data_IF_648588974095
#
_entry.id   IF_648588974095
#
_cell.length_a   1.000
_cell.length_b   1.000
_cell.length_c   1.000
_cell.angle_alpha   90.00
_cell.angle_beta   90.00
_cell.angle_gamma   90.00
#
_symmetry.space_group_name_H-M   'P 1'
#
loop_
_entity.id
_entity.type
_entity.pdbx_description
1 polymer ?
#
# COMPACT_ATOMS: atom_id res chain seq x y z
N UNK A 1 4.55 7.89 -15.19
CA UNK A 1 3.63 8.50 -14.32
C UNK A 1 4.66 8.36 -13.08
N UNK A 2 4.89 7.34 -12.38
CA UNK A 2 5.89 7.69 -11.22
C UNK A 2 7.35 8.19 -11.44
N UNK A 3 7.95 8.22 -12.95
CA UNK A 3 8.80 9.67 -12.86
C UNK A 3 8.32 10.88 -12.32
N UNK A 4 7.15 11.35 -13.27
CA UNK A 4 6.82 12.33 -13.10
C UNK A 4 6.46 12.93 -11.36
N UNK A 5 6.05 11.51 -10.92
CA UNK A 5 5.55 12.21 -9.32
C UNK A 5 6.75 12.29 -8.34
N UNK A 6 7.76 11.70 -8.94
CA UNK A 6 9.25 11.81 -8.06
C UNK A 6 9.72 13.02 -8.25
N UNK A 7 9.67 13.87 -9.60
CA UNK A 7 9.97 14.96 -10.47
C UNK A 7 9.19 16.01 -9.32
N UNK A 8 7.92 15.74 -8.95
CA UNK A 8 7.09 16.80 -8.36
C UNK A 8 7.39 16.62 -6.84
N UNK A 9 7.78 15.54 -6.22
CA UNK A 9 8.57 15.57 -4.85
C UNK A 9 9.62 15.99 -4.76
N UNK A 10 10.95 16.40 -5.61
CA UNK A 10 12.17 16.66 -5.75
C UNK A 10 11.95 18.44 -6.13
N UNK A 11 11.24 18.35 -7.07
CA UNK A 11 11.33 20.24 -7.38
C UNK A 11 10.32 21.14 -5.96
N UNK A 12 9.57 20.25 -5.41
CA UNK A 12 8.52 20.77 -4.20
C UNK A 12 9.89 20.57 -2.53
N UNK A 13 10.96 20.18 -3.08
CA UNK A 13 12.06 19.36 -2.17
C UNK A 13 11.16 18.98 -1.23
N UNK A 14 10.29 18.37 -1.00
CA UNK A 14 10.16 17.37 -0.10
C UNK A 14 10.53 15.96 -0.18
N UNK A 15 12.21 16.02 0.08
CA UNK A 15 12.67 14.93 -0.31
C UNK A 15 13.33 14.20 1.69
N UNK A 16 12.96 15.07 2.13
CA UNK A 16 13.43 14.41 3.65
C UNK A 16 12.44 12.92 3.76
N UNK A 17 13.71 12.25 3.96
CA UNK A 17 12.18 11.44 4.89
C UNK A 17 12.63 10.62 6.41
N UNK A 18 11.70 10.56 6.91
CA UNK A 18 11.99 10.44 8.62
C UNK A 18 12.21 8.57 8.57
N UNK A 19 12.64 8.19 9.40
CA UNK A 19 13.14 6.97 9.83
C UNK A 19 12.39 6.48 11.29
N UNK A 20 11.27 5.75 11.51
CA UNK A 20 11.52 5.25 12.68
C UNK A 20 12.19 4.94 13.61
N UNK A 21 12.68 5.67 14.71
CA UNK A 21 13.43 5.62 15.61
C UNK A 21 15.47 5.65 15.17
N UNK A 22 15.35 6.12 14.13
CA UNK A 22 16.74 6.38 13.48
C UNK A 22 16.96 7.53 12.71
N UNK A 23 15.95 8.70 13.12
CA UNK A 23 16.26 9.54 12.44
C UNK A 23 15.70 10.37 11.29
N UNK A 24 16.47 11.35 10.23
CA UNK A 24 15.78 11.89 9.27
C UNK A 24 17.09 11.68 8.51
N UNK A 25 16.82 11.24 6.59
CA UNK A 25 17.94 11.74 6.09
C UNK A 25 17.24 12.74 4.77
N UNK A 26 17.97 13.24 4.71
CA UNK A 26 17.82 14.04 3.68
C UNK A 26 18.56 13.75 2.45
N UNK A 27 17.89 13.27 1.64
CA UNK A 27 18.44 13.55 0.14
C UNK A 27 18.75 14.21 -1.23
N UNK A 28 18.75 15.72 -0.47
CA UNK A 28 19.28 16.97 -1.47
C UNK A 28 21.06 17.13 -0.74
N UNK A 29 21.15 16.53 0.06
CA UNK A 29 22.48 16.72 0.97
C UNK A 29 23.91 16.44 -0.45
N UNK A 30 23.92 15.42 -1.56
CA UNK A 30 25.07 14.96 -2.53
C UNK A 30 24.02 14.70 -3.61
N UNK A 31 25.07 14.36 -4.77
CA UNK A 31 24.57 13.84 -5.87
C UNK A 31 23.56 12.63 -5.41
N UNK A 32 24.87 11.75 -5.02
CA UNK A 32 24.49 10.05 -4.83
C UNK A 32 23.58 9.84 -4.40
N UNK A 33 23.14 10.94 -2.86
CA UNK A 33 21.31 10.56 -2.53
C UNK A 33 20.86 11.19 -3.10
N UNK A 34 20.64 11.83 -3.82
CA UNK A 34 19.59 12.24 -4.93
C UNK A 34 19.35 11.13 -5.75
N UNK A 35 20.29 10.30 -6.18
CA UNK A 35 20.14 9.33 -7.45
C UNK A 35 19.10 8.44 -6.71
N UNK A 36 19.62 8.09 -5.36
CA UNK A 36 18.94 6.87 -4.32
C UNK A 36 18.09 7.55 -4.05
N UNK A 37 17.67 8.69 -3.97
CA UNK A 37 16.29 9.23 -3.50
C UNK A 37 14.98 8.78 -4.74
N UNK A 38 15.98 9.39 -6.20
CA UNK A 38 15.18 8.62 -7.84
C UNK A 38 14.56 7.47 -7.62
N UNK A 39 15.84 6.35 -7.35
CA UNK A 39 15.48 5.16 -7.66
C UNK A 39 14.53 4.51 -6.85
N UNK A 40 14.55 5.16 -5.27
CA UNK A 40 13.67 4.18 -4.30
C UNK A 40 12.66 4.90 -4.46
N UNK A 41 12.75 6.12 -4.50
CA UNK A 41 10.57 6.81 -5.08
C UNK A 41 10.36 5.98 -5.84
N UNK A 42 10.95 6.17 -7.43
CA UNK A 42 10.77 5.16 -8.63
C UNK A 42 9.49 3.66 -7.92
N UNK A 43 10.73 3.19 -7.38
CA UNK A 43 10.69 1.67 -6.73
C UNK A 43 9.09 1.41 -5.98
N UNK A 44 9.46 2.46 -4.93
CA UNK A 44 8.20 2.19 -3.98
C UNK A 44 6.74 3.06 -4.54
N UNK A 45 6.96 3.90 -5.55
CA UNK A 45 5.70 4.36 -6.22
C UNK A 45 5.19 3.50 -7.01
N UNK A 46 6.16 2.80 -7.54
CA UNK A 46 5.79 1.48 -8.66
C UNK A 46 5.23 0.17 -8.28
N UNK A 47 6.01 -0.18 -7.32
CA UNK A 47 5.90 -1.47 -6.13
C UNK A 47 4.50 -1.12 -5.58
N UNK A 48 4.24 0.10 -4.94
CA UNK A 48 2.44 0.09 -4.54
C UNK A 48 1.63 0.27 -5.03
N UNK A 49 1.45 0.78 -6.31
CA UNK A 49 0.78 1.02 -7.44
C UNK A 49 0.39 -0.47 -8.08
N UNK A 50 1.79 -1.41 -7.93
CA UNK A 50 1.12 -2.77 -8.52
C UNK A 50 0.62 -3.81 -7.98
N UNK A 51 1.31 -3.59 -6.70
CA UNK A 51 0.74 -4.24 -4.98
C UNK A 51 -0.87 -4.45 -5.13
N UNK A 52 -1.43 -2.93 -5.16
CA UNK A 52 -2.74 -2.86 -5.38
C UNK A 52 -3.13 -2.91 -6.17
N UNK A 53 -3.11 -3.11 -7.46
CA UNK A 53 -3.36 -3.79 -8.34
C UNK A 53 -3.49 -5.34 -8.62
N UNK A 54 -2.51 -5.67 -7.83
CA UNK A 54 -2.64 -7.40 -7.93
C UNK A 54 -3.62 -7.90 -7.34
N UNK A 55 -3.83 -7.04 -6.03
CA UNK A 55 -4.85 -7.19 -4.80
C UNK A 55 -6.23 -7.26 -5.13
N UNK A 56 -6.43 -6.94 -6.37
CA UNK A 56 -8.17 -6.64 -6.83
C UNK A 56 -8.15 -7.39 -7.96
N UNK A 57 -7.61 -9.45 -7.08
CA UNK A 57 -8.10 -9.82 -8.10
C UNK A 57 -8.97 -11.04 -7.25
N UNK A 58 -10.39 -10.39 -6.86
CA UNK A 58 -11.22 -10.83 -5.66
C UNK A 58 -12.25 -9.90 -5.29
N UNK A 59 -13.85 -10.30 -5.73
CA UNK A 59 -15.08 -9.32 -5.18
C UNK A 59 -14.60 -8.75 -3.43
N UNK A 60 -14.17 -7.43 -3.50
CA UNK A 60 -13.88 -6.90 -2.53
C UNK A 60 -12.87 -6.39 -1.67
N UNK A 61 -11.96 -7.30 -1.98
CA UNK A 61 -10.55 -7.23 -1.54
C UNK A 61 -10.17 -6.17 -1.49
N UNK A 62 -9.95 -5.29 -2.89
CA UNK A 62 -8.44 -3.93 -3.12
C UNK A 62 -9.50 -3.21 -2.08
N UNK A 63 -10.98 -2.76 -2.42
CA UNK A 63 -11.47 -1.62 -1.79
C UNK A 63 -11.40 -1.89 0.07
N UNK A 64 -11.77 -3.55 0.49
CA UNK A 64 -11.64 -3.38 2.07
C UNK A 64 -10.71 -3.29 2.79
N UNK A 65 -9.50 -3.85 1.69
CA UNK A 65 -8.14 -3.43 2.57
C UNK A 65 -7.69 -1.77 2.22
N UNK A 66 -7.98 -1.10 1.39
CA UNK A 66 -7.69 -0.17 1.17
C UNK A 66 -8.55 0.75 2.34
N UNK A 67 -9.61 0.44 2.59
CA UNK A 67 -10.58 1.46 3.86
C UNK A 67 -9.85 1.38 4.94
N UNK A 68 -9.38 0.04 5.40
CA UNK A 68 -8.43 -0.20 6.61
C UNK A 68 -7.52 1.00 6.49
N UNK A 69 -6.70 1.17 5.36
CA UNK A 69 -5.22 1.89 4.76
C UNK A 69 -5.79 3.24 5.56
N UNK A 70 -7.28 4.05 4.52
CA UNK A 70 -7.66 5.29 4.36
C UNK A 70 -7.90 6.00 5.79
N UNK A 71 -8.75 5.11 6.88
CA UNK A 71 -8.86 5.09 8.55
C UNK A 71 -7.71 5.21 9.52
N UNK A 72 -6.72 4.70 8.86
CA UNK A 72 -5.73 4.79 9.37
C UNK A 72 -4.65 6.40 9.21
N UNK A 73 -4.80 6.86 7.67
CA UNK A 73 -3.89 8.26 7.55
C UNK A 73 -5.21 8.82 8.34
N UNK A 74 -6.52 8.79 7.94
CA UNK A 74 -7.51 10.30 8.60
C UNK A 74 -6.70 10.07 9.68
N UNK A 75 -6.68 8.59 11.10
CA UNK A 75 -6.32 9.24 12.11
C UNK A 75 -5.12 10.00 12.72
N UNK A 76 -3.85 9.72 11.58
CA UNK A 76 -2.95 10.23 11.48
C UNK A 76 -2.59 11.43 10.99
N UNK A 77 -3.73 11.66 10.06
CA UNK A 77 -3.40 13.34 9.68
C UNK A 77 -4.71 13.86 10.80
N UNK A 78 -5.55 13.59 11.37
CA UNK A 78 -6.27 14.24 12.06
C UNK A 78 -5.15 14.57 13.79
N UNK A 79 -4.48 13.43 13.88
CA UNK A 79 -3.56 13.27 15.02
C UNK A 79 -2.27 14.60 14.90
N UNK A 80 -2.16 14.50 13.66
CA UNK A 80 -0.89 15.71 13.69
C UNK A 80 -1.26 17.01 13.10
N UNK A 81 -2.55 16.88 13.02
CA UNK A 81 -3.06 18.40 12.25
C UNK A 81 -2.87 18.85 10.42
N UNK A 82 -2.42 17.63 9.69
CA UNK A 82 -2.26 17.67 8.78
C UNK A 82 -3.63 17.43 7.68
N UNK A 83 -4.64 18.25 8.20
CA UNK A 83 -5.73 18.21 7.57
C UNK A 83 -6.17 18.06 6.13
N UNK A 84 -5.49 18.49 5.08
CA UNK A 84 -5.46 18.08 3.79
C UNK A 84 -4.96 16.66 3.83
N UNK A 85 -4.23 16.14 4.08
CA UNK A 85 -4.02 14.24 4.15
C UNK A 85 -5.21 13.96 4.84
N UNK A 86 -5.85 14.50 5.91
CA UNK A 86 -6.98 13.74 6.11
C UNK A 86 -8.02 13.27 5.42
N UNK A 87 -8.49 14.97 4.49
CA UNK A 87 -9.75 15.05 3.79
C UNK A 87 -9.28 13.86 2.94
N UNK A 88 -7.67 14.23 1.95
CA UNK A 88 -8.06 13.14 1.02
C UNK A 88 -8.21 11.65 1.30
N UNK A 89 -8.14 11.08 2.72
CA UNK A 89 -7.63 10.05 2.89
C UNK A 89 -9.22 9.56 3.30
N UNK A 90 -10.30 10.72 4.05
CA UNK A 90 -11.58 10.54 3.98
C UNK A 90 -12.62 10.28 2.62
N UNK A 91 -12.08 11.03 1.55
CA UNK A 91 -12.72 11.35 0.22
C UNK A 91 -11.88 9.72 -0.49
N UNK A 92 -11.19 9.39 -0.67
CA UNK A 92 -10.93 7.60 -0.73
C UNK A 92 -11.55 6.48 0.06
N UNK A 93 -11.70 6.76 1.53
CA UNK A 93 -12.60 6.26 2.29
C UNK A 93 -14.17 6.01 1.81
N UNK A 94 -14.58 7.21 1.54
CA UNK A 94 -15.84 7.12 0.93
C UNK A 94 -16.11 6.57 -0.67
N UNK A 95 -14.84 7.24 -1.09
CA UNK A 95 -15.00 6.38 -2.54
C UNK A 95 -15.08 4.67 -2.40
N UNK A 96 -14.10 4.47 -1.85
CA UNK A 96 -13.79 2.81 -1.68
C UNK A 96 -15.20 2.10 -0.99
N UNK A 97 -15.97 2.85 0.10
CA UNK A 97 -16.71 2.28 0.74
C UNK A 97 -18.23 2.40 -0.12
N UNK A 98 -18.48 3.16 -0.97
CA UNK A 98 -19.47 3.77 -2.02
C UNK A 98 -19.14 2.66 -3.05
N UNK A 99 -18.29 2.19 -3.39
CA UNK A 99 -17.52 1.09 -4.91
C UNK A 99 -18.30 -0.20 -4.22
N UNK A 100 -17.71 -0.65 -2.89
CA UNK A 100 -18.17 -1.44 -1.68
C UNK A 100 -19.22 -2.51 -2.28
N UNK A 101 -20.34 -0.98 -2.20
CA UNK A 101 -21.80 -1.40 -1.65
C UNK A 101 -22.48 -2.27 -3.02
N UNK A 102 -21.05 -2.24 -4.60
CA UNK A 102 -21.48 -3.01 -5.82
C UNK A 102 -20.77 -4.26 -5.94
N UNK A 103 -19.79 -3.89 -5.09
CA UNK A 103 -17.94 -4.60 -5.30
C UNK A 103 -18.27 -5.86 -4.08
N UNK A 104 -18.53 -5.78 -3.06
CA UNK A 104 -18.98 -6.79 -2.70
C UNK A 104 -19.75 -8.17 -2.72
N UNK A 105 -19.38 -9.13 -2.68
CA UNK A 105 -19.48 -10.80 -3.46
C UNK A 105 -20.36 -11.04 -3.02
N UNK A 106 -21.64 -11.34 -4.08
CA UNK A 106 -21.17 -11.38 -5.11
C UNK A 106 -20.92 -9.77 -5.96
N UNK A 107 -20.38 -9.67 -6.76
CA UNK A 107 -20.02 -8.16 -7.49
C UNK A 107 -20.64 -8.17 -8.37
N UNK A 108 -21.46 -7.07 -8.52
CA UNK A 108 -22.11 -6.52 -9.90
C UNK A 108 -20.99 -5.08 -10.56
N UNK A 109 -19.79 -4.97 -10.26
CA UNK A 109 -19.10 -4.09 -10.81
C UNK A 109 -17.67 -4.27 -10.42
N UNK A 110 -17.12 -4.00 -11.49
CA UNK A 110 -15.58 -4.39 -10.93
C UNK A 110 -14.48 -3.18 -10.94
N UNK A 111 -13.83 -2.42 -10.49
CA UNK A 111 -12.39 -1.70 -10.26
C UNK A 111 -12.08 -1.64 -11.91
N UNK A 112 -11.03 -2.41 -11.98
CA UNK A 112 -9.96 -2.70 -13.16
C UNK A 112 -8.94 -1.98 -12.73
N UNK A 113 -8.24 -2.36 -13.91
CA UNK A 113 -6.67 -1.84 -14.04
C UNK A 113 -6.93 -0.25 -13.63
N UNK A 114 -8.16 0.65 -14.16
CA UNK A 114 -7.49 2.19 -14.09
C UNK A 114 -7.92 2.31 -12.46
N UNK A 115 -9.08 2.14 -12.07
CA UNK A 115 -9.17 2.09 -10.65
C UNK A 115 -8.44 1.72 -9.79
N UNK A 116 -8.16 0.28 -9.71
CA UNK A 116 -6.66 -0.53 -8.68
C UNK A 116 -5.45 0.19 -8.40
N UNK A 117 -4.94 1.31 -9.94
CA UNK A 117 -3.51 1.17 -10.59
C UNK A 117 -3.87 3.28 -10.04
N UNK A 118 -5.13 3.64 -10.00
CA UNK A 118 -5.45 4.86 -8.99
C UNK A 118 -5.51 5.04 -8.01
N UNK A 119 -6.24 3.96 -7.52
CA UNK A 119 -5.96 3.95 -5.97
C UNK A 119 -4.69 3.40 -5.03
N UNK A 120 -3.71 2.66 -5.91
CA UNK A 120 -2.17 2.48 -5.16
C UNK A 120 -1.58 3.99 -5.38
N UNK A 121 -1.73 4.70 -6.62
CA UNK A 121 -1.21 5.30 -6.74
C UNK A 121 -1.59 7.12 -5.56
N UNK A 122 -3.18 6.72 -5.26
CA UNK A 122 -3.29 7.89 -4.12
C UNK A 122 -2.66 6.83 -2.62
N UNK A 123 -2.46 5.32 -2.65
CA UNK A 123 -1.75 4.55 -1.26
C UNK A 123 -0.53 5.30 -1.25
N UNK A 124 0.05 5.68 -2.57
CA UNK A 124 1.70 5.81 -2.48
C UNK A 124 1.81 7.43 -2.40
N UNK A 125 1.12 7.88 -2.64
CA UNK A 125 0.79 9.51 -2.22
C UNK A 125 0.55 10.20 -0.90
N UNK A 126 -0.43 9.30 0.17
CA UNK A 126 -0.43 9.29 1.41
C UNK A 126 1.24 8.94 2.05
N UNK A 127 1.70 7.74 1.84
CA UNK A 127 3.37 7.04 2.36
C UNK A 127 3.92 8.43 2.30
N UNK A 128 3.69 9.33 1.42
CA UNK A 128 5.16 10.30 1.04
C UNK A 128 4.32 11.83 1.77
N UNK A 129 2.99 12.05 2.09
CA UNK A 129 2.61 12.55 2.72
C UNK A 129 2.91 12.95 4.28
N UNK A 130 3.33 11.22 5.02
CA UNK A 130 3.89 11.44 5.97
C UNK A 130 5.52 11.17 6.29
N UNK A 131 6.03 11.87 5.29
CA UNK A 131 7.73 11.80 4.80
C UNK A 131 8.04 10.48 5.43
N UNK A 132 7.64 9.23 5.46
CA UNK A 132 8.05 7.95 5.99
C UNK A 132 7.34 7.03 5.18
N UNK A 133 7.90 6.77 3.58
CA UNK A 133 7.32 5.75 2.53
C UNK A 133 7.74 4.44 3.01
N UNK A 134 8.75 4.40 3.74
CA UNK A 134 8.91 2.80 4.13
C UNK A 134 7.82 2.34 4.87
N UNK A 135 6.97 3.04 5.66
CA UNK A 135 5.73 2.23 6.64
C UNK A 135 4.81 2.29 5.51
N UNK A 136 4.45 2.55 4.76
CA UNK A 136 3.78 1.65 3.15
C UNK A 136 3.74 0.22 3.69
N UNK A 137 5.17 -0.55 3.58
CA UNK A 137 5.61 -1.87 3.78
C UNK A 137 4.60 -2.10 5.15
N UNK A 138 4.38 -1.76 5.73
CA UNK A 138 3.38 -1.70 7.51
C UNK A 138 1.73 -1.36 7.15
N UNK A 139 2.04 -0.33 6.70
CA UNK A 139 0.26 0.41 5.87
C UNK A 139 -0.52 -0.49 4.74
N UNK A 140 0.05 -1.35 4.43
CA UNK A 140 -0.38 -2.10 3.38
C UNK A 140 0.71 -3.51 2.80
N UNK A 141 0.19 -4.11 4.42
CA UNK A 141 0.72 -5.14 4.63
C UNK A 141 0.21 -6.69 3.72
N UNK A 142 -1.01 -6.28 3.63
CA UNK A 142 -1.52 -6.76 2.47
C UNK A 142 -0.89 -7.56 1.23
N UNK A 143 -1.00 -6.06 0.77
CA UNK A 143 -0.68 -5.57 -0.83
C UNK A 143 0.85 -5.98 -0.70
N UNK A 144 2.02 -5.83 0.16
CA UNK A 144 3.39 -6.43 -0.04
C UNK A 144 2.99 -8.01 -0.17
N UNK A 145 2.60 -8.84 0.61
CA UNK A 145 2.36 -9.81 1.08
C UNK A 145 1.48 -10.82 -0.21
N UNK A 146 0.78 -10.32 -1.22
CA UNK A 146 0.17 -10.44 -2.52
C UNK A 146 1.17 -10.27 -3.04
N UNK A 147 1.85 -9.87 -3.75
CA UNK A 147 3.23 -9.09 -4.39
C UNK A 147 4.53 -9.76 -4.05
N UNK A 148 4.58 -10.07 -3.00
CA UNK A 148 6.14 -11.05 -2.44
C UNK A 148 5.10 -13.07 -2.90
N UNK A 149 4.45 -13.08 -2.49
CA UNK A 149 3.95 -14.03 -2.75
C UNK A 149 3.82 -14.69 -4.55
N UNK A 150 3.96 -13.93 -5.38
CA UNK A 150 4.05 -13.65 -6.78
C UNK A 150 5.37 -13.92 -7.31
N UNK A 151 6.18 -12.59 -6.52
CA UNK A 151 7.83 -12.67 -7.13
C UNK A 151 8.24 -14.18 -6.38
N UNK A 152 7.64 -14.79 -4.97
CA UNK A 152 8.71 -15.92 -4.71
C UNK A 152 8.11 -17.25 -5.23
N UNK A 153 6.50 -16.91 -5.97
CA UNK A 153 6.14 -18.55 -6.66
C UNK A 153 6.71 -18.18 -8.44
N UNK A 154 6.86 -17.39 -9.19
CA UNK A 154 7.59 -17.12 -10.30
C UNK A 154 9.10 -17.26 -9.92
N UNK A 155 10.04 -16.63 -8.92
CA UNK A 155 11.38 -16.83 -8.51
C UNK A 155 11.44 -18.95 -8.35
N UNK A 156 11.30 -19.73 -7.42
CA UNK A 156 10.88 -20.64 -7.14
C UNK A 156 10.49 -21.71 -8.07
N UNK A 157 9.59 -21.22 -9.01
CA UNK A 157 9.07 -22.06 -10.15
C UNK A 157 10.21 -22.04 -11.07
N UNK A 158 10.73 -20.82 -11.42
CA UNK A 158 11.93 -20.90 -12.49
C UNK A 158 13.17 -21.93 -12.20
N UNK A 159 13.31 -21.69 -10.65
CA UNK A 159 14.67 -22.13 -9.96
C UNK A 159 14.67 -24.30 -10.47
N UNK A 160 12.94 -24.04 -9.52
CA UNK A 160 12.81 -25.37 -9.74
C UNK A 160 12.48 -26.45 -10.71
N UNK A 161 11.83 -25.76 -12.12
CA UNK A 161 12.04 -26.30 -13.35
C UNK A 161 10.25 -26.74 -13.30
N UNK A 162 9.68 -25.89 -12.46
CA UNK A 162 7.71 -26.12 -12.43
C UNK A 162 6.97 -26.47 -11.25
N UNK A 163 7.92 -26.52 -9.66
CA UNK A 163 7.53 -26.92 -8.65
C UNK A 163 6.94 -25.61 -7.94
N UNK A 164 5.84 -25.38 -7.52
CA UNK A 164 5.02 -24.63 -6.38
C UNK A 164 5.12 -24.64 -5.48
N UNK A 165 5.32 -23.37 -4.61
CA UNK A 165 4.99 -23.38 -3.39
C UNK A 165 3.77 -23.05 -2.82
N UNK A 166 2.94 -22.27 -3.38
CA UNK A 166 1.24 -21.51 -3.40
C UNK A 166 1.08 -22.55 -4.32
N UNK A 167 -0.16 -23.03 -3.81
CA UNK A 167 -1.36 -23.75 -4.84
C UNK A 167 -1.60 -22.43 -6.16
N UNK A 168 -1.73 -21.64 -6.00
CA UNK A 168 -1.74 -20.37 -7.00
C UNK A 168 -1.40 -19.11 -6.33
N UNK A 169 -0.80 -18.24 -6.98
CA UNK A 169 -0.07 -16.92 -6.48
C UNK A 169 -1.01 -15.94 -7.55
N UNK A 170 -1.50 -14.82 -6.93
CA UNK A 170 -1.55 -14.37 -5.64
C UNK A 170 -1.88 -14.80 -4.66
N UNK A 171 -1.32 -14.21 -3.50
CA UNK A 171 -2.27 -15.43 -2.20
C UNK A 171 -3.36 -15.78 -1.72
N UNK A 172 -3.96 -14.84 -2.09
CA UNK A 172 -5.84 -14.55 -1.88
C UNK A 172 -6.14 -15.89 -2.56
N UNK A 173 -5.37 -16.08 -4.06
CA UNK A 173 -5.58 -17.34 -4.88
C UNK A 173 -5.47 -18.56 -3.93
N UNK A 174 -4.35 -18.59 -3.49
CA UNK A 174 -4.07 -19.98 -2.47
C UNK A 174 -4.74 -20.49 -1.90
N UNK A 175 -5.62 -19.25 -0.72
CA UNK A 175 -6.32 -20.00 -0.10
C UNK A 175 -8.12 -20.34 -0.72
N UNK A 176 -8.38 -19.49 -1.28
CA UNK A 176 -9.31 -19.95 -2.70
C UNK A 176 -9.31 -21.47 -2.98
N UNK A 177 -8.03 -21.53 -3.27
CA UNK A 177 -7.78 -23.70 -3.53
C UNK A 177 -7.67 -23.94 -2.28
N UNK A 178 -7.82 -23.22 -1.82
CA UNK A 178 -8.09 -24.17 0.08
C UNK A 178 -9.10 -24.01 0.57
N UNK A 179 -9.88 -23.86 -0.56
CA UNK A 179 -11.46 -23.88 0.33
C UNK A 179 -12.51 -22.56 0.76
N UNK A 180 -11.18 -21.44 1.11
CA UNK A 180 -12.14 -20.19 1.47
C UNK A 180 -12.92 -19.63 1.02
N UNK A 181 -13.87 -19.25 1.35
CA UNK A 181 -14.92 -18.39 -0.09
C UNK A 181 -14.55 -17.19 0.23
N UNK A 182 -14.84 -16.16 -0.85
CA UNK A 182 -14.10 -14.54 -0.84
C UNK A 182 -14.14 -13.64 -0.02
N UNK A 183 -15.17 -13.70 0.42
CA UNK A 183 -16.04 -13.05 1.90
C UNK A 183 -15.26 -13.20 3.02
N UNK A 184 -15.08 -14.25 3.18
CA UNK A 184 -13.84 -14.72 4.69
C UNK A 184 -12.15 -13.95 4.36
N UNK A 185 -11.56 -14.36 2.86
CA UNK A 185 -10.34 -13.98 2.39
C UNK A 185 -10.21 -12.05 2.60
N UNK A 186 -11.47 -11.88 2.42
CA UNK A 186 -11.84 -10.12 2.30
C UNK A 186 -11.61 -9.26 3.66
N UNK A 187 -12.62 -10.20 4.71
CA UNK A 187 -12.75 -9.96 6.19
C UNK A 187 -11.17 -10.09 6.81
N UNK A 188 -10.39 -11.64 6.72
CA UNK A 188 -9.36 -12.20 7.20
C UNK A 188 -8.12 -11.24 7.13
N UNK A 189 -8.15 -10.55 5.78
CA UNK A 189 -7.06 -9.48 4.93
C UNK A 189 -7.24 -8.36 5.39
N UNK A 190 -8.25 -8.06 5.66
CA UNK A 190 -8.88 -6.36 5.82
C UNK A 190 -8.53 -6.37 7.08
N UNK A 191 -8.41 -7.61 8.24
CA UNK A 191 -8.28 -7.49 9.62
C UNK A 191 -6.51 -7.39 9.86
N UNK A 192 -5.96 -8.62 9.09
CA UNK A 192 -4.45 -8.48 8.79
C UNK A 192 -4.23 -7.08 8.69
N UNK A 193 -4.41 -6.63 7.58
CA UNK A 193 -3.71 -5.03 7.29
C UNK A 193 -4.22 -3.81 8.40
N UNK A 194 -5.71 -3.82 9.17
CA UNK A 194 -5.50 -3.48 10.18
C UNK A 194 -4.68 -3.47 11.32
N UNK A 195 -4.41 -4.97 11.45
CA UNK A 195 -3.28 -4.50 12.62
C UNK A 195 -1.71 -3.73 11.87
N UNK A 196 -1.50 -4.54 10.89
CA UNK A 196 -0.42 -3.79 10.46
C UNK A 196 -0.37 -1.99 10.15
N UNK A 197 -1.48 -1.26 9.71
CA UNK A 197 -1.97 -0.21 10.18
C UNK A 197 -1.43 -0.24 11.92
N UNK A 198 -2.13 -0.22 12.20
CA UNK A 198 -1.51 -0.19 13.70
C UNK A 198 -0.73 0.06 14.41
N UNK A 199 0.19 -1.20 13.97
CA UNK A 199 1.19 -0.99 14.27
C UNK A 199 2.25 0.21 13.31
N UNK A 200 2.24 0.17 12.05
CA UNK A 200 2.64 1.21 11.63
C UNK A 200 2.85 2.98 12.00
N UNK A 201 1.22 2.89 12.69
CA UNK A 201 0.57 4.45 13.72
C UNK A 201 1.68 4.27 14.85
N UNK A 202 1.81 3.43 15.68
CA UNK A 202 2.64 2.99 16.64
C UNK A 202 3.86 3.53 16.66
N UNK A 203 4.12 3.28 15.33
CA UNK A 203 6.37 3.08 14.91
C UNK A 203 6.08 4.53 14.56
N UNK A 204 5.13 5.10 13.70
CA UNK A 204 5.47 6.36 13.22
C UNK A 204 4.84 7.78 14.56
N UNK A 205 4.02 7.11 15.59
CA UNK A 205 3.97 8.56 16.59
C UNK A 205 5.17 8.18 17.63
N UNK A 206 5.51 7.39 17.75
CA UNK A 206 6.65 6.64 18.99
C UNK A 206 7.92 7.01 18.45
N UNK A 207 8.16 6.53 16.95
CA UNK A 207 9.48 6.41 16.65
C UNK A 207 9.83 7.87 16.19
N UNK A 208 9.14 9.18 15.58
CA UNK A 208 8.66 10.19 14.46
C UNK A 208 8.44 11.40 15.80
N UNK A 209 7.38 11.37 16.45
CA UNK A 209 6.56 12.45 16.68
C UNK A 209 6.59 12.21 18.10
N UNK A 210 7.12 11.39 19.02
CA UNK A 210 7.52 10.90 20.38
C UNK A 210 8.34 11.70 20.75
N UNK A 211 9.04 12.52 20.26
CA UNK A 211 10.34 13.47 21.11
C UNK A 211 10.19 14.55 21.07
#
# INVERSE_FOLDING_TARGET
>A
MAVGYVATLWFSHNTVWYLPFAGSVNFERNFGTGLLFWVLSIFIIYGTVNSVNLTDGIDGLCSSVTATVAIAFIYFGMYCGYTGMAILAAAILGGVLGFLCWNWNPAKTFMGDTGSLFLGGLVAALGYCIKCPILLLLFGIVYVCETMSDIIQIGYFKITHGKRIFKMAPIHHHFEMCGWKEKKICVVFSLVNAAGCILALVLLIKGTFGK
#
